data_IF_519960917964
#
_entry.id   IF_519960917964
#
_cell.length_a   1.000
_cell.length_b   1.000
_cell.length_c   1.000
_cell.angle_alpha   90.00
_cell.angle_beta   90.00
_cell.angle_gamma   90.00
#
_symmetry.space_group_name_H-M   'P 1'
#
loop_
_entity.id
_entity.type
_entity.pdbx_description
1 polymer ?
#
# COMPACT_ATOMS: atom_id res chain seq x y z
N UNK A 1 -4.30 0.64 24.67
CA UNK A 1 -4.48 1.07 23.26
C UNK A 1 -3.06 0.93 22.58
N UNK A 2 -2.99 0.12 20.95
CA UNK A 2 -1.57 0.05 20.04
C UNK A 2 -2.00 1.24 19.00
N UNK A 3 -0.78 2.00 19.17
CA UNK A 3 -0.75 3.18 17.96
C UNK A 3 0.23 2.72 17.22
N UNK A 4 0.37 2.37 15.80
CA UNK A 4 0.60 1.81 14.61
C UNK A 4 0.63 3.29 13.59
N UNK A 5 1.64 3.79 13.37
CA UNK A 5 1.41 4.75 12.25
C UNK A 5 3.18 4.82 11.33
N UNK A 6 3.08 5.58 10.44
CA UNK A 6 4.46 5.62 10.09
C UNK A 6 5.70 5.63 10.30
N UNK A 7 5.49 6.44 11.46
CA UNK A 7 6.78 6.66 11.95
C UNK A 7 6.89 6.04 13.38
N UNK A 8 6.10 5.07 13.43
CA UNK A 8 5.66 4.46 15.12
C UNK A 8 5.07 2.88 15.13
N UNK A 9 5.91 2.22 15.36
CA UNK A 9 6.22 0.48 15.44
C UNK A 9 5.42 -0.07 16.46
N UNK A 10 3.99 -0.15 16.86
CA UNK A 10 3.35 -0.55 17.09
C UNK A 10 3.69 -0.55 19.24
N UNK A 11 3.45 1.14 19.04
CA UNK A 11 3.77 1.23 20.42
C UNK A 11 2.45 1.43 21.25
N UNK A 12 2.23 0.62 22.71
CA UNK A 12 1.25 0.75 23.63
C UNK A 12 1.29 2.12 24.64
N UNK A 13 -0.18 2.43 24.65
CA UNK A 13 -0.46 3.73 25.23
C UNK A 13 -1.27 3.40 25.87
N UNK A 14 -1.49 3.88 27.20
CA UNK A 14 -2.71 3.86 28.45
C UNK A 14 -3.11 5.51 28.10
N UNK A 15 -4.76 5.34 27.63
CA UNK A 15 -5.60 6.48 27.51
C UNK A 15 -6.05 6.69 28.44
N UNK A 16 -6.33 8.11 28.81
CA UNK A 16 -7.65 8.39 29.78
C UNK A 16 -8.70 9.07 29.75
N UNK A 17 -9.89 8.51 29.77
CA UNK A 17 -11.37 8.87 29.22
C UNK A 17 -11.53 9.82 29.61
N UNK A 18 -11.28 10.36 30.65
CA UNK A 18 -11.85 11.55 31.01
C UNK A 18 -10.96 13.21 31.12
N UNK A 19 -9.78 12.51 30.93
CA UNK A 19 -8.80 13.96 30.74
C UNK A 19 -8.60 13.74 29.16
N UNK A 20 -8.61 12.79 28.86
CA UNK A 20 -8.26 13.22 26.78
C UNK A 20 -6.80 13.11 26.56
N UNK A 21 -5.68 12.01 27.84
CA UNK A 21 -5.03 12.16 27.70
C UNK A 21 -4.61 11.03 27.60
N UNK A 22 -2.80 11.01 27.36
CA UNK A 22 -2.43 9.63 26.93
C UNK A 22 -0.88 8.97 27.41
N UNK A 23 -0.43 8.94 27.99
CA UNK A 23 0.91 8.36 28.49
C UNK A 23 1.60 6.98 27.62
N UNK A 24 2.64 6.89 27.39
CA UNK A 24 3.26 5.65 26.67
C UNK A 24 3.56 4.54 28.02
N UNK A 25 2.77 3.61 27.59
CA UNK A 25 3.17 2.08 28.49
C UNK A 25 4.20 1.64 28.03
N UNK A 26 4.33 1.28 26.82
CA UNK A 26 5.51 0.96 26.25
C UNK A 26 5.82 1.03 24.70
N UNK A 27 7.20 2.29 24.35
CA UNK A 27 7.63 2.07 23.42
C UNK A 27 8.18 1.00 22.84
N UNK A 28 7.99 1.09 21.20
CA UNK A 28 8.37 -0.07 20.38
C UNK A 28 10.06 0.24 20.25
N UNK A 29 10.71 -1.64 20.14
CA UNK A 29 11.89 -1.05 20.04
C UNK A 29 12.96 -0.57 18.45
N UNK A 30 13.12 0.25 18.37
CA UNK A 30 13.34 1.22 16.81
C UNK A 30 15.01 0.71 16.66
N UNK A 31 16.18 0.23 17.65
CA UNK A 31 17.25 0.11 17.34
C UNK A 31 17.93 1.24 17.25
N UNK A 32 18.70 1.52 16.33
CA UNK A 32 19.37 2.83 15.50
C UNK A 32 18.89 3.50 14.42
N UNK A 33 17.23 3.00 13.74
CA UNK A 33 16.40 3.33 12.92
C UNK A 33 16.00 4.33 13.86
N UNK A 34 15.98 5.96 12.83
CA UNK A 34 15.25 7.37 13.38
C UNK A 34 14.12 7.01 11.88
N UNK A 35 13.10 6.59 13.00
CA UNK A 35 11.59 6.33 11.79
C UNK A 35 11.41 7.60 11.31
N UNK A 36 11.35 8.84 12.34
CA UNK A 36 11.05 10.21 11.61
C UNK A 36 11.95 10.74 9.91
N UNK A 37 12.91 9.96 9.39
CA UNK A 37 13.90 9.75 8.98
C UNK A 37 13.46 9.38 7.22
N UNK A 38 12.43 8.37 7.71
CA UNK A 38 12.31 7.71 6.72
C UNK A 38 10.93 8.09 5.73
N UNK A 39 10.92 7.58 4.66
CA UNK A 39 9.80 7.90 3.86
C UNK A 39 8.31 7.49 4.41
N UNK A 40 7.66 8.86 4.09
CA UNK A 40 5.88 8.28 4.16
C UNK A 40 5.23 7.97 3.00
N UNK A 41 4.27 7.57 3.61
CA UNK A 41 3.40 6.74 2.31
C UNK A 41 2.27 8.28 2.27
N UNK A 42 2.27 8.44 0.45
CA UNK A 42 1.12 9.63 -0.03
C UNK A 42 0.36 8.75 -0.72
N UNK A 43 -1.10 9.51 -0.66
CA UNK A 43 -2.15 8.66 -1.01
C UNK A 43 -2.38 9.19 -2.71
N UNK A 44 -2.80 8.47 -3.43
CA UNK A 44 -3.01 8.78 -4.52
C UNK A 44 -3.95 7.67 -5.03
N UNK A 45 -4.60 8.24 -6.48
CA UNK A 45 -5.57 7.74 -6.98
C UNK A 45 -5.25 7.94 -8.97
N UNK A 46 -5.82 6.35 -9.11
CA UNK A 46 -6.07 6.30 -10.69
C UNK A 46 -7.47 5.64 -11.25
N UNK A 47 -7.36 6.05 -12.33
CA UNK A 47 -8.58 5.57 -12.76
C UNK A 47 -8.65 4.38 -13.44
N UNK A 48 -9.48 3.46 -13.26
CA UNK A 48 -9.58 1.91 -13.91
C UNK A 48 -10.41 2.00 -14.99
N UNK A 49 -10.60 0.60 -15.24
CA UNK A 49 -11.36 0.45 -16.39
C UNK A 49 -12.97 0.80 -16.73
N UNK A 50 -13.55 1.28 -15.36
CA UNK A 50 -14.89 1.60 -15.40
C UNK A 50 -15.27 3.02 -15.00
N UNK A 51 -13.95 4.00 -15.01
CA UNK A 51 -14.03 5.46 -14.97
C UNK A 51 -13.71 5.67 -13.10
N UNK A 52 -13.75 4.29 -12.45
CA UNK A 52 -13.68 4.44 -10.88
C UNK A 52 -11.94 4.90 -10.42
N UNK A 53 -12.22 5.55 -9.37
CA UNK A 53 -10.95 6.37 -8.91
C UNK A 53 -10.30 4.84 -7.67
N UNK A 54 -9.31 4.43 -7.86
CA UNK A 54 -8.95 3.07 -7.06
C UNK A 54 -7.38 4.25 -6.03
N UNK A 55 -7.65 3.85 -4.88
CA UNK A 55 -6.77 4.23 -3.77
C UNK A 55 -5.83 3.80 -3.95
N UNK A 56 -3.92 4.36 -3.65
CA UNK A 56 -3.64 3.39 -3.35
C UNK A 56 -2.11 4.66 -2.87
N UNK A 57 -1.14 3.81 -1.54
CA UNK A 57 -0.43 4.53 -1.12
C UNK A 57 0.79 4.17 -1.94
N UNK A 58 1.99 5.41 -1.93
CA UNK A 58 3.23 5.08 -2.76
C UNK A 58 4.04 5.69 -1.20
N UNK A 59 5.28 4.42 -1.53
CA UNK A 59 6.23 5.28 -0.53
C UNK A 59 7.39 5.39 -1.82
N UNK A 60 7.85 6.43 -1.46
CA UNK A 60 8.47 6.89 -2.15
C UNK A 60 10.04 7.09 -2.09
N UNK A 61 10.90 6.51 -2.81
CA UNK A 61 12.25 6.27 -2.61
C UNK A 61 12.80 7.81 -2.53
N UNK A 62 14.38 8.48 -2.12
CA UNK A 62 14.93 9.28 -1.99
C UNK A 62 14.83 9.90 -3.36
N UNK A 63 16.28 8.46 -3.85
CA UNK A 63 16.12 8.80 -5.57
C UNK A 63 15.12 8.51 -7.15
N UNK A 64 13.92 8.55 -6.26
CA UNK A 64 13.10 8.80 -7.11
C UNK A 64 12.84 10.09 -8.42
N UNK A 65 12.72 9.82 -9.65
CA UNK A 65 12.55 10.63 -10.12
C UNK A 65 11.45 10.42 -11.34
N UNK A 66 10.75 11.42 -11.47
CA UNK A 66 9.45 11.09 -12.61
C UNK A 66 10.26 11.75 -14.07
N UNK A 67 10.03 10.41 -14.67
CA UNK A 67 10.51 10.50 -16.26
C UNK A 67 11.63 10.07 -16.42
N UNK A 68 12.23 9.18 -15.08
CA UNK A 68 13.07 8.41 -15.35
C UNK A 68 12.65 6.89 -14.85
N UNK A 69 13.40 5.85 -15.49
CA UNK A 69 13.36 4.11 -14.96
C UNK A 69 13.43 3.45 -13.79
N UNK A 70 12.60 4.23 -13.03
CA UNK A 70 12.56 3.71 -11.15
C UNK A 70 11.86 2.30 -11.08
N UNK A 71 12.81 1.78 -10.31
CA UNK A 71 12.27 0.41 -10.39
C UNK A 71 10.62 0.35 -9.06
N UNK A 72 9.69 -0.07 -9.81
CA UNK A 72 8.53 -0.21 -8.65
C UNK A 72 7.62 -1.85 -8.21
N UNK A 73 7.33 -1.34 -6.88
CA UNK A 73 6.75 -3.14 -6.56
C UNK A 73 5.51 -2.52 -6.06
N UNK A 74 4.39 -3.28 -7.02
CA UNK A 74 3.28 -3.07 -6.78
C UNK A 74 3.08 -4.66 -5.60
N UNK A 75 2.62 -4.05 -4.36
CA UNK A 75 2.64 -5.04 -3.31
C UNK A 75 1.04 -5.09 -2.66
N UNK A 76 0.28 -6.08 -2.97
CA UNK A 76 -1.42 -6.47 -2.74
C UNK A 76 -1.38 -7.15 -1.58
N UNK A 77 -2.32 -6.22 -1.17
CA UNK A 77 -2.75 -7.08 0.20
C UNK A 77 -3.63 -8.11 0.15
N UNK A 78 -3.53 -9.33 1.36
CA UNK A 78 -4.59 -10.00 1.42
C UNK A 78 -6.14 -9.45 1.94
N UNK A 79 -6.99 -10.89 2.45
CA UNK A 79 -8.33 -10.49 2.40
C UNK A 79 -9.22 -11.22 1.67
N UNK A 80 -9.90 -10.67 0.20
CA UNK A 80 -9.82 -9.70 -0.13
C UNK A 80 -10.41 -8.14 0.56
N UNK A 81 -11.41 -8.57 1.90
CA UNK A 81 -11.92 -7.03 2.48
C UNK A 81 -10.35 -6.52 3.39
N UNK A 82 -9.43 -7.11 2.97
CA UNK A 82 -8.09 -6.41 3.83
C UNK A 82 -7.84 -4.69 3.21
N UNK A 83 -6.97 -4.02 3.84
CA UNK A 83 -7.03 -2.76 3.88
C UNK A 83 -5.51 -2.73 3.54
N UNK A 84 -4.67 -1.43 2.85
CA UNK A 84 -3.21 -1.05 2.83
C UNK A 84 -3.50 0.50 3.91
N UNK A 85 -3.03 0.55 4.69
CA UNK A 85 -2.58 2.22 5.84
C UNK A 85 -1.27 2.30 5.88
N UNK A 86 -1.23 3.93 6.03
CA UNK A 86 -0.07 4.32 5.98
C UNK A 86 0.80 3.63 7.55
N UNK A 87 1.24 2.23 7.43
CA UNK A 87 2.00 2.19 8.63
C UNK A 87 3.47 1.99 8.60
N UNK A 88 4.15 1.55 9.35
CA UNK A 88 5.56 1.49 9.62
C UNK A 88 5.52 -0.38 9.31
N UNK A 89 6.59 -0.56 8.35
CA UNK A 89 6.38 -2.07 7.91
C UNK A 89 8.13 -1.74 7.67
N UNK A 90 9.02 -2.59 8.35
CA UNK A 90 9.95 -2.54 8.36
C UNK A 90 11.06 -3.12 6.67
N UNK A 91 10.33 -4.40 6.66
CA UNK A 91 10.37 -4.74 4.87
C UNK A 91 10.86 -4.29 4.21
N UNK A 92 9.08 -2.97 4.17
CA UNK A 92 9.25 -2.06 2.57
C UNK A 92 10.18 -0.72 3.03
N UNK A 93 10.22 -0.40 4.34
CA UNK A 93 11.14 0.66 4.21
C UNK A 93 12.75 0.40 4.06
N UNK A 94 12.90 -1.34 3.82
CA UNK A 94 14.29 -1.92 3.24
C UNK A 94 14.35 -1.42 2.14
N UNK A 95 13.58 -2.03 1.38
CA UNK A 95 13.49 -2.08 0.00
C UNK A 95 13.49 -0.54 -0.87
N UNK A 96 12.31 0.13 -0.05
CA UNK A 96 12.26 1.73 -0.32
C UNK A 96 13.85 2.57 -0.80
N UNK A 97 14.66 2.22 1.15
CA UNK A 97 15.92 2.49 1.42
C UNK A 97 17.21 1.76 0.12
N UNK A 98 16.59 0.64 -0.76
CA UNK A 98 17.07 0.46 -1.94
C UNK A 98 17.07 0.84 -3.18
N UNK A 99 15.91 2.02 -3.22
CA UNK A 99 15.75 2.60 -4.10
C UNK A 99 14.49 2.55 -5.20
N UNK A 100 13.61 0.96 -4.51
CA UNK A 100 12.45 0.45 -5.04
C UNK A 100 11.40 1.58 -4.22
N UNK A 101 10.25 2.11 -5.07
CA UNK A 101 9.39 2.56 -5.42
C UNK A 101 8.02 1.41 -5.34
N UNK A 102 7.51 1.46 -3.59
CA UNK A 102 6.08 0.89 -3.65
C UNK A 102 4.91 1.40 -3.44
N UNK A 103 4.12 0.48 -4.04
CA UNK A 103 2.58 0.96 -4.68
C UNK A 103 1.79 -0.18 -3.53
N UNK A 104 0.76 0.52 -2.75
CA UNK A 104 0.30 -0.42 -1.72
C UNK A 104 -1.35 0.19 -2.51
N UNK A 105 -1.71 -1.03 -3.20
CA UNK A 105 -2.85 -0.45 -3.84
C UNK A 105 -4.32 -0.81 -2.89
N UNK A 106 -5.36 0.12 -2.38
CA UNK A 106 -6.39 -1.16 -2.25
C UNK A 106 -7.58 -0.89 -3.41
N UNK A 107 -7.10 -2.17 -4.14
CA UNK A 107 -8.30 -2.57 -5.06
C UNK A 107 -9.99 -2.76 -4.75
N UNK A 108 -10.70 -2.55 -5.75
CA UNK A 108 -11.76 -2.97 -5.31
C UNK A 108 -12.22 -4.06 -4.63
N UNK A 109 -13.04 -3.97 -4.11
CA UNK A 109 -12.95 -5.41 -2.54
C UNK A 109 -12.55 -5.15 -0.94
N UNK A 110 -11.89 -4.06 -1.42
CA UNK A 110 -10.87 -3.43 -0.11
C UNK A 110 -11.93 -3.10 1.06
N UNK A 111 -11.56 -3.59 2.37
CA UNK A 111 -12.21 -2.54 3.20
C UNK A 111 -11.95 -1.19 3.70
N UNK A 112 -12.56 -0.87 4.82
CA UNK A 112 -12.66 0.38 4.84
C UNK A 112 -13.03 1.96 3.90
N UNK A 113 -13.37 1.71 2.57
CA UNK A 113 -14.48 2.47 2.14
C UNK A 113 -15.46 2.12 1.84
N UNK A 114 -16.43 1.73 2.28
CA UNK A 114 -17.66 1.12 3.03
C UNK A 114 -18.40 0.32 2.36
N UNK A 115 -18.92 -0.59 2.76
CA UNK A 115 -19.93 -1.50 2.02
C UNK A 115 -19.85 -1.90 1.03
N UNK A 116 -20.58 -0.84 0.58
CA UNK A 116 -20.14 -0.78 -1.58
C UNK A 116 -19.35 -0.90 -1.96
N UNK A 117 -18.26 -0.51 -1.83
CA UNK A 117 -16.94 -0.99 -2.32
C UNK A 117 -16.28 -2.13 -1.50
N UNK A 118 -16.25 -3.01 -0.75
CA UNK A 118 -16.08 -3.77 0.20
C UNK A 118 -17.05 -5.13 -1.44
N UNK A 119 -18.11 -5.10 -1.81
CA UNK A 119 -18.94 -5.65 -2.47
C UNK A 119 -18.47 -5.38 -4.57
N UNK A 120 -17.68 -5.09 -4.24
CA UNK A 120 -17.25 -4.50 -5.91
C UNK A 120 -16.38 -5.37 -6.35
N UNK A 121 -16.29 -6.80 -5.91
CA UNK A 121 -15.48 -7.84 -6.52
C UNK A 121 -16.07 -9.08 -6.20
N UNK A 122 -17.25 -8.99 -5.46
CA UNK A 122 -17.83 -10.01 -4.97
C UNK A 122 -17.99 -11.66 -6.29
N UNK A 123 -18.13 -12.62 -5.73
CA UNK A 123 -18.42 -13.70 -6.65
C UNK A 123 -17.97 -13.80 -8.06
N UNK A 124 -18.47 -13.43 -9.19
CA UNK A 124 -17.70 -13.14 -10.69
C UNK A 124 -17.11 -12.11 -10.80
N UNK A 125 -17.21 -11.43 -10.44
CA UNK A 125 -16.39 -9.93 -10.25
C UNK A 125 -15.34 -10.04 -9.97
N UNK A 126 -14.36 -10.98 -9.04
CA UNK A 126 -13.22 -11.15 -8.21
C UNK A 126 -12.59 -10.58 -9.61
N UNK A 127 -12.22 -10.88 -10.80
CA UNK A 127 -11.14 -10.61 -12.15
C UNK A 127 -11.57 -8.88 -12.19
N UNK A 128 -12.50 -8.36 -11.69
CA UNK A 128 -12.46 -6.71 -11.56
C UNK A 128 -11.37 -6.34 -10.66
N UNK A 129 -11.20 -6.83 -9.56
CA UNK A 129 -10.03 -6.38 -8.88
C UNK A 129 -8.31 -6.86 -9.67
N UNK A 130 -8.57 -7.73 -10.37
CA UNK A 130 -7.16 -7.94 -10.99
C UNK A 130 -6.75 -7.12 -11.96
N UNK A 131 -8.22 -6.39 -12.80
CA UNK A 131 -8.24 -5.68 -13.40
C UNK A 131 -7.40 -3.95 -13.35
N UNK A 132 -8.25 -3.77 -11.95
CA UNK A 132 -7.45 -3.10 -11.20
C UNK A 132 -6.27 -2.69 -10.85
N UNK A 133 -5.38 -3.70 -10.90
CA UNK A 133 -3.80 -3.84 -10.86
C UNK A 133 -3.43 -3.80 -12.57
N UNK A 134 -3.56 -4.49 -13.41
CA UNK A 134 -3.35 -3.87 -14.86
C UNK A 134 -3.51 -2.35 -15.19
N UNK A 135 -4.64 -2.20 -14.66
CA UNK A 135 -4.66 -0.50 -15.16
C UNK A 135 -3.73 0.64 -14.18
N UNK A 136 -3.81 0.23 -13.24
CA UNK A 136 -2.77 0.59 -11.83
C UNK A 136 -1.33 0.58 -12.75
N UNK A 137 -0.60 -0.53 -13.37
CA UNK A 137 0.65 -0.77 -14.52
C UNK A 137 0.63 0.02 -15.21
N UNK A 138 -0.71 0.49 -15.98
CA UNK A 138 -1.02 1.18 -17.08
C UNK A 138 -0.69 2.38 -16.81
N UNK A 139 -1.04 2.91 -15.88
CA UNK A 139 -1.12 4.53 -14.95
C UNK A 139 0.52 4.63 -14.57
N UNK A 140 1.11 3.83 -14.00
CA UNK A 140 2.15 3.78 -13.77
C UNK A 140 3.55 4.17 -14.96
N UNK A 141 2.96 3.29 -16.28
CA UNK A 141 3.70 3.49 -17.24
C UNK A 141 3.82 4.78 -17.87
N UNK A 142 2.27 4.85 -17.99
CA UNK A 142 2.06 6.28 -18.82
C UNK A 142 2.36 7.32 -18.18
N UNK A 143 2.02 7.55 -16.72
CA UNK A 143 2.63 8.80 -15.96
C UNK A 143 4.09 9.02 -16.01
N UNK A 144 5.00 8.23 -16.77
CA UNK A 144 6.45 8.22 -17.10
C UNK A 144 7.10 7.92 -15.29
N UNK A 145 6.19 7.03 -14.28
CA UNK A 145 7.05 6.27 -13.29
C UNK A 145 8.07 5.35 -13.20
N UNK A 146 7.79 4.65 -14.20
CA UNK A 146 7.94 3.48 -14.65
C UNK A 146 8.55 2.88 -15.80
N UNK A 147 9.18 2.52 -16.63
CA UNK A 147 9.39 1.52 -18.19
C UNK A 147 8.23 -0.16 -17.46
N UNK A 148 7.77 -0.40 -18.36
CA UNK A 148 6.55 -1.81 -18.44
C UNK A 148 7.51 -2.47 -17.60
N UNK A 149 9.33 -2.72 -17.84
CA UNK A 149 10.25 -4.07 -17.88
C UNK A 149 11.06 -3.63 -16.20
N UNK A 150 10.20 -2.92 -15.76
CA UNK A 150 10.99 -2.33 -14.05
C UNK A 150 9.76 -2.35 -12.72
N UNK A 151 8.69 -2.81 -13.22
CA UNK A 151 7.36 -3.30 -12.73
C UNK A 151 7.24 -4.59 -12.06
N UNK A 152 6.89 -4.73 -10.72
CA UNK A 152 7.17 -5.96 -10.03
C UNK A 152 5.66 -6.03 -9.75
N UNK A 153 5.36 -7.10 -9.32
CA UNK A 153 4.10 -7.72 -8.35
C UNK A 153 4.41 -8.61 -7.66
N UNK A 154 3.57 -8.51 -5.98
CA UNK A 154 3.96 -9.38 -5.15
C UNK A 154 2.57 -9.27 -3.91
N UNK A 155 2.44 -10.46 -3.85
CA UNK A 155 1.30 -10.33 -2.44
C UNK A 155 1.69 -11.72 -1.91
N UNK A 156 0.40 -11.68 -0.77
CA UNK A 156 0.52 -12.93 -0.11
C UNK A 156 -1.22 -13.16 0.06
N UNK A 157 -1.55 -14.36 0.53
CA UNK A 157 -2.84 -14.89 0.44
C UNK A 157 -3.73 -14.73 -1.13
N UNK A 158 -4.86 -13.83 -0.29
CA UNK A 158 -5.94 -13.35 -1.81
C UNK A 158 -4.77 -12.26 -2.48
N UNK A 159 -3.59 -11.41 -1.92
CA UNK A 159 -2.53 -11.13 -2.49
C UNK A 159 -1.73 -12.10 -3.73
N UNK A 160 -1.60 -12.80 -3.17
CA UNK A 160 -0.64 -14.05 -4.22
C UNK A 160 -1.72 -14.51 -5.15
N UNK A 161 -3.26 -14.79 -4.78
CA UNK A 161 -4.28 -15.30 -6.47
C UNK A 161 -3.91 -14.09 -6.93
N UNK A 162 -4.18 -12.61 -6.71
CA UNK A 162 -3.94 -11.71 -7.88
C UNK A 162 -2.55 -11.31 -8.36
N UNK A 163 -1.27 -12.26 -7.56
CA UNK A 163 -0.28 -11.68 -8.15
C UNK A 163 -0.09 -12.79 -9.26
N UNK A 164 -0.24 -14.27 -9.21
CA UNK A 164 -0.47 -14.98 -10.28
C UNK A 164 -1.74 -14.95 -11.87
N UNK A 165 -2.60 -14.35 -10.99
CA UNK A 165 -3.59 -13.54 -11.86
C UNK A 165 -3.07 -12.63 -12.61
N UNK A 166 -2.23 -11.79 -12.63
CA UNK A 166 -1.64 -11.12 -13.11
C UNK A 166 -0.62 -11.57 -14.39
N UNK A 167 -0.24 -12.49 -14.04
CA UNK A 167 0.52 -13.34 -15.14
C UNK A 167 -0.55 -13.67 -16.39
N UNK A 168 -1.45 -13.73 -16.41
CA UNK A 168 -2.57 -14.46 -16.87
C UNK A 168 -3.39 -13.88 -17.91
N UNK A 169 -3.17 -12.41 -17.51
CA UNK A 169 -3.79 -11.15 -17.89
C UNK A 169 -3.34 -10.21 -19.15
#
# INVERSE_FOLDING_TARGET
LTINATNQNGEIIKFNLDSQKYEFFKKAYEGDIKLNDLPKPTLHYFKTFDDRDIPFFFLKPNNFKQGEDNPILILIHGGPEGQERPTFKPELQYLVNQGIGILLPNVRGSGGYGESYGHLDDTYKRMDSVKDIEYLWKWVVESGWASKDKIAVMGGSYGGFMTLSCITV
#
